data_IF_232362669768
#
_entry.id   IF_232362669768
#
_cell.length_a   1.000
_cell.length_b   1.000
_cell.length_c   1.000
_cell.angle_alpha   90.00
_cell.angle_beta   90.00
_cell.angle_gamma   90.00
#
_symmetry.space_group_name_H-M   'P 1'
#
loop_
_entity.id
_entity.type
_entity.pdbx_description
1 polymer ?
#
# COMPACT_ATOMS: atom_id res chain seq x y z
N UNK A 1 24.58 -7.41 -10.40
CA UNK A 1 23.45 -8.85 -10.06
C UNK A 1 22.34 -8.42 -9.77
N UNK A 2 21.19 -8.42 -10.36
CA UNK A 2 19.51 -7.89 -10.44
C UNK A 2 19.48 -9.08 -9.26
N UNK A 3 18.99 -9.42 -8.17
CA UNK A 3 18.61 -10.28 -7.60
C UNK A 3 17.23 -10.16 -7.55
N UNK A 4 16.38 -10.99 -8.03
CA UNK A 4 14.76 -10.86 -7.62
C UNK A 4 14.07 -11.99 -7.92
N UNK A 5 13.66 -12.14 -6.30
CA UNK A 5 12.98 -13.77 -5.93
C UNK A 5 11.69 -14.27 -6.36
N UNK A 6 11.66 -14.88 -6.68
CA UNK A 6 9.97 -15.49 -7.58
C UNK A 6 9.25 -15.37 -6.60
N UNK A 7 8.16 -15.43 -6.49
CA UNK A 7 7.03 -15.35 -5.71
C UNK A 7 6.47 -15.98 -4.43
N UNK A 8 6.39 -17.65 -5.27
CA UNK A 8 6.73 -18.81 -3.82
C UNK A 8 7.92 -18.29 -3.16
N UNK A 9 8.55 -17.80 -3.43
CA UNK A 9 10.26 -17.46 -2.77
C UNK A 9 9.96 -16.78 -1.43
N UNK A 10 9.19 -15.58 -1.83
CA UNK A 10 9.05 -13.97 -1.26
C UNK A 10 8.01 -14.76 -0.25
N UNK A 11 6.46 -15.44 -0.47
CA UNK A 11 5.92 -16.46 0.36
C UNK A 11 6.57 -17.20 1.75
N UNK A 12 7.23 -17.90 0.94
CA UNK A 12 8.34 -18.90 1.81
C UNK A 12 9.08 -18.59 2.96
N UNK A 13 9.72 -16.68 2.48
CA UNK A 13 10.63 -16.02 3.57
C UNK A 13 9.89 -15.44 4.44
N UNK A 14 8.79 -14.66 4.00
CA UNK A 14 8.30 -12.99 4.61
C UNK A 14 6.74 -13.61 4.76
N UNK A 15 5.93 -14.69 4.75
CA UNK A 15 4.55 -15.02 4.98
C UNK A 15 4.04 -14.23 4.06
N UNK A 16 2.40 -14.80 4.41
CA UNK A 16 1.38 -14.01 3.53
C UNK A 16 0.07 -14.20 4.48
N UNK A 17 0.23 -14.29 5.73
CA UNK A 17 -0.50 -14.96 6.26
C UNK A 17 -1.15 -13.81 7.20
N UNK A 18 -2.34 -13.90 7.98
CA UNK A 18 -2.88 -12.82 9.01
C UNK A 18 -2.18 -12.25 10.04
N UNK A 19 -1.22 -13.28 10.16
CA UNK A 19 -0.10 -12.72 11.56
C UNK A 19 0.79 -11.27 11.15
N UNK A 20 1.04 -10.22 11.81
CA UNK A 20 1.68 -9.41 12.02
C UNK A 20 3.00 -9.42 11.18
N UNK A 21 4.04 -10.76 11.61
CA UNK A 21 5.07 -10.88 10.84
C UNK A 21 5.37 -11.32 9.71
N UNK A 22 4.02 -11.76 8.90
CA UNK A 22 4.02 -12.70 7.88
C UNK A 22 3.15 -11.81 6.98
N UNK A 23 2.39 -10.47 7.57
CA UNK A 23 2.28 -9.86 6.28
C UNK A 23 2.84 -8.64 6.16
N UNK A 24 3.25 -7.98 7.43
CA UNK A 24 3.90 -6.39 7.32
C UNK A 24 5.33 -6.18 6.69
N UNK A 25 6.07 -7.26 6.54
CA UNK A 25 7.15 -7.52 5.84
C UNK A 25 7.18 -7.57 4.84
N UNK A 26 6.17 -8.28 3.95
CA UNK A 26 5.42 -8.83 2.67
C UNK A 26 5.24 -7.64 2.14
N UNK A 27 4.20 -6.58 2.63
CA UNK A 27 3.74 -5.47 2.34
C UNK A 27 4.65 -4.78 1.99
N UNK A 28 5.71 -4.34 3.09
CA UNK A 28 6.51 -3.43 2.63
C UNK A 28 7.93 -3.58 1.47
N UNK A 29 8.20 -5.06 1.36
CA UNK A 29 8.80 -5.57 0.37
C UNK A 29 7.79 -5.36 -0.96
N UNK A 30 6.75 -5.38 -1.28
CA UNK A 30 5.63 -5.45 -1.96
C UNK A 30 6.00 -3.88 -2.86
N UNK A 31 6.28 -2.82 -1.51
CA UNK A 31 6.76 -1.42 -1.88
C UNK A 31 7.52 -1.34 -2.80
N UNK A 32 8.76 -1.75 -2.20
CA UNK A 32 10.02 -1.40 -2.46
C UNK A 32 10.61 -2.24 -3.64
N UNK A 33 9.76 -3.75 -3.75
CA UNK A 33 10.02 -4.32 -5.39
C UNK A 33 9.84 -3.29 -6.30
N UNK A 34 8.65 -2.80 -6.12
CA UNK A 34 7.87 -2.19 -7.43
C UNK A 34 7.48 -0.86 -6.52
N UNK A 35 8.70 0.08 -6.31
CA UNK A 35 8.54 1.30 -5.80
C UNK A 35 8.21 2.53 -6.89
N UNK A 36 8.37 2.08 -7.95
CA UNK A 36 8.36 3.32 -9.42
C UNK A 36 6.72 3.17 -9.46
N UNK A 37 5.96 2.11 -9.35
CA UNK A 37 4.63 2.23 -9.88
C UNK A 37 3.51 1.89 -8.48
N UNK A 38 2.37 2.82 -8.40
CA UNK A 38 1.63 2.22 -7.36
C UNK A 38 0.75 0.92 -7.67
N UNK A 39 0.46 1.35 -8.58
CA UNK A 39 -0.59 -0.21 -9.36
C UNK A 39 0.32 -1.19 -9.08
N UNK A 40 1.24 -1.38 -9.63
CA UNK A 40 2.63 -2.93 -9.56
C UNK A 40 2.40 -3.09 -8.36
N UNK A 41 2.80 -2.21 -7.19
CA UNK A 41 2.92 -3.02 -5.95
C UNK A 41 2.06 -3.26 -5.87
N UNK A 42 0.61 -2.58 -5.40
CA UNK A 42 -1.02 -3.15 -5.05
C UNK A 42 -1.16 -4.89 -6.58
N UNK A 43 -0.70 -4.44 -7.23
CA UNK A 43 -0.89 -5.71 -8.26
C UNK A 43 -0.38 -6.93 -7.34
N UNK A 44 0.81 -6.57 -7.34
CA UNK A 44 2.14 -7.70 -7.06
C UNK A 44 1.42 -8.33 -5.90
N UNK A 45 1.22 -7.16 -4.59
CA UNK A 45 0.88 -7.48 -3.11
C UNK A 45 -0.60 -9.00 -3.41
N UNK A 46 -1.21 -8.24 -4.04
CA UNK A 46 -2.45 -9.28 -4.28
C UNK A 46 -2.60 -10.61 -4.92
N UNK A 47 -1.12 -10.39 -5.93
CA UNK A 47 -0.91 -11.81 -6.61
C UNK A 47 0.27 -12.71 -5.60
N UNK A 48 0.45 -12.31 -4.51
CA UNK A 48 0.74 -13.13 -3.46
C UNK A 48 -0.18 -14.25 -2.80
N UNK A 49 -1.34 -13.82 -2.81
CA UNK A 49 -2.87 -14.63 -2.40
C UNK A 49 -2.38 -14.70 -0.85
N UNK A 50 -3.17 -15.63 -0.10
CA UNK A 50 -3.28 -15.47 0.80
C UNK A 50 -3.96 -14.17 1.74
N UNK A 51 -3.37 -13.59 3.03
CA UNK A 51 -4.28 -12.30 3.72
C UNK A 51 -4.26 -10.87 2.75
N UNK A 52 -4.48 -11.15 1.47
CA UNK A 52 -4.28 -10.38 0.11
C UNK A 52 -5.02 -8.81 0.35
N UNK A 53 -6.18 -8.65 1.57
CA UNK A 53 -6.88 -7.32 1.74
C UNK A 53 -5.87 -6.65 2.42
N UNK A 54 -5.56 -7.44 3.39
CA UNK A 54 -4.29 -6.88 4.43
C UNK A 54 -2.73 -6.17 3.76
N UNK A 55 -2.19 -7.00 2.97
CA UNK A 55 -1.15 -7.16 2.33
C UNK A 55 -1.00 -5.67 1.30
N UNK A 56 -2.45 -5.61 0.25
CA UNK A 56 -2.57 -4.77 -0.29
C UNK A 56 -3.24 -3.40 0.10
N UNK A 57 -3.84 -3.49 1.37
CA UNK A 57 -4.32 -2.36 2.30
C UNK A 57 -2.88 -2.02 2.84
N UNK A 58 -1.97 -2.30 3.28
CA UNK A 58 -0.96 -2.00 3.80
C UNK A 58 0.41 -1.39 2.86
N UNK A 59 0.44 -2.46 1.94
CA UNK A 59 1.25 -1.81 0.36
C UNK A 59 0.65 -0.64 -0.18
N UNK A 60 -0.46 -0.79 -0.31
CA UNK A 60 -1.29 0.96 -0.69
C UNK A 60 -0.98 1.70 -0.01
N UNK A 61 -0.95 2.18 1.07
CA UNK A 61 -0.77 2.78 2.37
C UNK A 61 0.64 3.66 2.25
N UNK A 62 1.85 2.94 2.02
CA UNK A 62 2.97 3.33 1.66
C UNK A 62 3.64 3.55 0.43
N UNK A 63 2.54 2.76 -0.29
CA UNK A 63 2.85 3.56 -1.84
C UNK A 63 2.39 4.66 -2.37
N UNK A 64 0.92 4.79 -1.73
CA UNK A 64 0.14 6.28 -1.63
C UNK A 64 0.55 7.50 -0.73
N UNK A 65 1.50 6.86 0.13
CA UNK A 65 2.02 8.23 0.89
C UNK A 65 3.39 8.68 0.28
N UNK A 66 3.95 8.02 -0.73
CA UNK A 66 5.33 8.10 -1.62
C UNK A 66 5.04 8.97 -2.75
N UNK A 67 4.15 8.52 -3.56
CA UNK A 67 3.56 8.70 -5.10
C UNK A 67 2.37 9.93 -4.62
N UNK A 68 1.69 9.90 -3.76
CA UNK A 68 0.63 10.98 -4.02
C UNK A 68 -0.30 10.55 -4.73
N UNK A 69 -1.85 10.91 -4.42
CA UNK A 69 -3.22 10.39 -5.34
C UNK A 69 -3.19 10.33 -6.69
N UNK A 70 -2.13 11.21 -7.36
CA UNK A 70 -2.25 11.60 -8.90
C UNK A 70 -1.75 10.27 -9.39
N UNK A 71 -1.17 9.39 -8.61
CA UNK A 71 -0.12 8.15 -8.86
C UNK A 71 -1.80 7.16 -9.06
N UNK A 72 -2.66 7.39 -8.39
CA UNK A 72 -3.86 6.03 -8.46
C UNK A 72 -4.62 6.35 -10.08
N UNK A 73 -4.79 4.94 -10.44
CA UNK A 73 -5.85 5.34 -11.57
C UNK A 73 -7.15 5.80 -11.44
N UNK A 74 -7.57 6.60 -12.16
CA UNK A 74 -8.82 6.91 -11.96
C UNK A 74 -10.03 5.94 -12.66
N UNK A 75 -9.76 4.71 -13.39
CA UNK A 75 -10.28 3.53 -12.67
C UNK A 75 -10.11 3.02 -11.92
N UNK A 76 -9.48 3.10 -10.80
CA UNK A 76 -9.46 2.14 -9.53
C UNK A 76 -9.98 2.76 -8.42
N UNK A 77 -9.68 4.43 -8.47
CA UNK A 77 -11.00 5.06 -8.01
C UNK A 77 -12.39 5.38 -8.11
N UNK A 78 -12.65 5.69 -9.17
CA UNK A 78 -13.84 5.20 -9.73
C UNK A 78 -14.78 3.62 -8.99
N UNK A 79 -14.05 2.96 -8.71
CA UNK A 79 -14.73 1.48 -8.33
C UNK A 79 -14.83 1.35 -6.70
N UNK A 80 -13.84 2.49 -5.72
CA UNK A 80 -13.69 2.64 -4.36
C UNK A 80 -14.66 2.98 -3.67
N UNK A 81 -15.24 2.29 -2.81
CA UNK A 81 -16.14 2.17 -2.06
C UNK A 81 -16.41 3.32 -1.09
N UNK A 82 -17.36 4.02 -0.70
CA UNK A 82 -17.16 5.41 0.08
C UNK A 82 -15.92 6.04 0.12
N UNK A 83 -15.39 6.30 -1.55
CA UNK A 83 -14.49 6.88 -2.10
C UNK A 83 -14.51 8.32 -1.19
N UNK A 84 -15.58 9.63 -1.75
CA UNK A 84 -15.88 10.77 -1.21
C UNK A 84 -15.55 10.84 0.69
N UNK A 85 -16.02 9.68 1.25
CA UNK A 85 -15.98 9.71 2.80
C UNK A 85 -14.14 9.53 3.44
N UNK A 86 -13.76 8.18 2.04
CA UNK A 86 -12.09 8.30 2.50
C UNK A 86 -11.35 9.66 2.15
N UNK A 87 -11.64 10.17 1.32
CA UNK A 87 -11.29 11.61 0.96
C UNK A 87 -11.39 12.86 1.69
N UNK A 88 -12.61 13.03 2.34
CA UNK A 88 -12.69 13.86 3.48
C UNK A 88 -12.04 13.21 4.55
N UNK A 89 -11.56 11.92 5.24
CA UNK A 89 -11.00 11.95 6.01
C UNK A 89 -9.11 11.92 5.67
N UNK A 90 -8.94 11.76 4.32
CA UNK A 90 -7.51 12.57 3.95
C UNK A 90 -7.27 13.59 4.62
N UNK A 91 -8.12 14.89 3.96
CA UNK A 91 -8.06 15.79 4.04
C UNK A 91 -8.37 16.45 5.55
N UNK A 92 -9.05 15.67 6.64
CA UNK A 92 -9.10 16.22 7.81
C UNK A 92 -7.51 15.69 8.46
N UNK A 93 -7.17 14.33 7.94
CA UNK A 93 -6.27 14.59 9.08
C UNK A 93 -4.64 15.04 8.52
N UNK A 94 -5.04 15.55 7.24
CA UNK A 94 -4.25 16.86 6.68
C UNK A 94 -4.47 18.14 7.26
N UNK A 95 -5.37 18.38 7.75
CA UNK A 95 -5.64 19.51 8.47
C UNK A 95 -4.87 19.50 9.86
N UNK A 96 -5.09 18.94 10.75
CA UNK A 96 -4.96 18.53 11.75
C UNK A 96 -3.40 18.33 12.04
N UNK A 97 -2.50 17.66 10.94
CA UNK A 97 -1.23 17.68 10.66
C UNK A 97 -0.72 18.77 10.79
N UNK A 98 -1.71 19.89 9.86
CA UNK A 98 -1.08 21.12 9.55
C UNK A 98 -1.40 22.07 11.13
N UNK A 99 -2.12 22.08 11.77
CA UNK A 99 -2.54 22.57 12.86
C UNK A 99 -1.58 22.62 13.89
N UNK A 100 -1.32 21.36 14.46
CA UNK A 100 -0.22 20.99 15.03
C UNK A 100 1.52 21.58 14.94
N UNK A 101 1.59 21.69 13.40
CA UNK A 101 2.69 22.73 12.68
C UNK A 101 2.83 23.80 12.76
N UNK A 102 1.81 24.67 12.60
CA UNK A 102 1.82 25.84 13.42
C UNK A 102 1.70 26.71 14.86
N UNK A 103 1.50 25.57 15.60
CA UNK A 103 0.99 26.07 16.45
C UNK A 103 2.79 26.41 17.61
N UNK A 104 3.39 27.03 17.31
CA UNK A 104 4.99 28.07 17.88
C UNK A 104 4.56 29.42 17.68
#
# INVERSE_FOLDING_TARGET
MKWKPGRREVVESLGNTVEAHNSVPTAIYCFLRNHRSFEAAVAYAVSLGGDTDTIAAMTGAISGAYHGVSAISGNWLGKLEKKAYIEKLAEDLWKLKSTAATGT
#
